data_IF_025891299334
#
_entry.id   IF_025891299334
#
_cell.length_a   1.000
_cell.length_b   1.000
_cell.length_c   1.000
_cell.angle_alpha   90.00
_cell.angle_beta   90.00
_cell.angle_gamma   90.00
#
_symmetry.space_group_name_H-M   'P 1'
#
loop_
_entity.id
_entity.type
_entity.pdbx_description
1 polymer ?
#
# COMPACT_ATOMS: atom_id res chain seq x y z
N UNK A 1 20.65 -4.90 17.84
CA UNK A 1 18.77 -4.78 16.99
C UNK A 1 17.71 -5.29 18.04
N UNK A 2 17.08 -4.00 18.70
CA UNK A 2 15.59 -4.85 19.32
C UNK A 2 14.46 -4.79 18.70
N UNK A 3 14.44 -5.59 17.42
CA UNK A 3 13.49 -5.59 16.64
C UNK A 3 12.25 -6.10 17.14
N UNK A 4 10.91 -5.86 17.18
CA UNK A 4 9.65 -6.04 17.83
C UNK A 4 8.38 -6.49 16.56
N UNK A 5 8.65 -5.49 15.49
CA UNK A 5 7.90 -5.62 14.85
C UNK A 5 8.10 -5.36 13.22
N UNK A 6 7.69 -6.07 12.33
CA UNK A 6 7.50 -5.77 10.63
C UNK A 6 6.43 -4.98 10.59
N UNK A 7 6.34 -3.78 9.62
CA UNK A 7 5.37 -3.24 8.56
C UNK A 7 5.81 -3.12 7.45
N UNK A 8 4.65 -3.44 6.48
CA UNK A 8 4.71 -3.77 5.11
C UNK A 8 3.70 -3.09 4.51
N UNK A 9 4.44 -1.81 3.34
CA UNK A 9 3.21 -1.65 2.54
C UNK A 9 2.37 -2.25 2.13
N UNK A 10 1.40 -2.09 1.44
CA UNK A 10 0.29 -3.03 0.56
C UNK A 10 0.63 -3.03 -1.15
N UNK A 11 0.50 -1.90 -1.20
CA UNK A 11 0.74 -1.73 -2.78
C UNK A 11 2.66 -2.43 -3.27
N UNK A 12 2.68 -3.06 -4.41
CA UNK A 12 3.84 -3.33 -5.18
C UNK A 12 4.26 -4.02 -3.96
N UNK A 13 3.75 -4.27 -2.54
CA UNK A 13 4.98 -5.04 -1.50
C UNK A 13 4.54 -6.33 -1.27
N UNK A 14 2.94 -6.21 -0.79
CA UNK A 14 2.20 -7.40 -0.70
C UNK A 14 1.52 -7.43 -1.74
N UNK A 15 0.93 -6.69 -2.59
CA UNK A 15 0.80 -6.75 -4.00
C UNK A 15 1.38 -6.70 -4.96
N UNK A 16 1.61 -7.56 -6.07
CA UNK A 16 1.94 -7.70 -7.50
C UNK A 16 2.07 -5.84 -7.75
N UNK A 17 2.54 -5.96 -8.95
CA UNK A 17 2.78 -4.84 -9.94
C UNK A 17 0.97 -4.83 -10.22
N UNK A 18 0.62 -2.92 -10.62
CA UNK A 18 -0.60 -2.57 -11.19
C UNK A 18 -1.03 -4.11 -12.05
N UNK A 19 -2.02 -4.58 -12.17
CA UNK A 19 -2.68 -5.57 -13.26
C UNK A 19 -2.91 -4.74 -14.38
N UNK A 20 -2.29 -5.05 -15.55
CA UNK A 20 -2.14 -4.49 -16.89
C UNK A 20 -3.40 -4.02 -17.52
N UNK A 21 -4.59 -5.44 -17.08
CA UNK A 21 -5.64 -5.22 -17.68
C UNK A 21 -6.98 -4.44 -17.02
N UNK A 22 -6.52 -4.48 -16.09
CA UNK A 22 -7.69 -3.61 -15.12
C UNK A 22 -7.14 -2.39 -15.64
N UNK A 23 -6.24 -1.83 -15.72
CA UNK A 23 -5.44 -0.57 -16.39
C UNK A 23 -6.05 -0.23 -17.37
N UNK A 24 -5.95 -1.08 -18.47
CA UNK A 24 -6.20 -0.88 -19.71
C UNK A 24 -8.37 -0.62 -19.66
N UNK A 25 -8.26 -1.60 -18.87
CA UNK A 25 -10.21 -1.46 -19.02
C UNK A 25 -10.53 0.13 -18.41
N UNK A 26 -9.74 0.55 -16.91
CA UNK A 26 -9.94 1.85 -16.65
C UNK A 26 -9.69 2.89 -17.94
N UNK A 27 -8.97 3.04 -18.76
CA UNK A 27 -8.93 3.87 -19.46
C UNK A 27 -9.80 3.66 -20.92
N UNK A 28 -10.29 2.75 -21.39
CA UNK A 28 -11.73 2.27 -21.80
C UNK A 28 -12.63 2.43 -21.55
N UNK A 29 -13.10 2.79 -20.05
CA UNK A 29 -14.32 2.91 -19.56
C UNK A 29 -14.03 4.59 -19.48
N UNK A 30 -13.03 5.16 -19.21
CA UNK A 30 -12.91 6.86 -19.11
C UNK A 30 -12.61 7.29 -20.35
N UNK A 31 -12.38 6.99 -21.35
CA UNK A 31 -11.92 7.31 -23.07
C UNK A 31 -11.66 8.78 -23.48
N UNK A 32 -10.62 8.48 -22.59
CA UNK A 32 -9.79 9.59 -22.33
C UNK A 32 -8.60 9.22 -23.26
N UNK A 33 -7.35 10.30 -23.30
CA UNK A 33 -6.30 10.35 -24.03
C UNK A 33 -5.28 9.65 -22.25
N UNK A 34 -4.34 8.42 -22.60
CA UNK A 34 -3.79 8.04 -21.91
C UNK A 34 -2.85 8.48 -20.67
N UNK A 35 -2.36 9.23 -21.70
CA UNK A 35 -1.45 10.68 -21.05
C UNK A 35 -1.90 11.66 -19.96
N UNK A 36 -3.80 12.08 -20.55
CA UNK A 36 -4.33 12.99 -19.75
C UNK A 36 -4.50 12.22 -18.48
N UNK A 37 -5.01 11.38 -18.72
CA UNK A 37 -5.79 10.31 -17.80
C UNK A 37 -4.50 10.03 -16.71
N UNK A 38 -3.68 9.46 -16.85
CA UNK A 38 -2.36 8.88 -16.08
C UNK A 38 -2.26 10.65 -14.84
N UNK A 39 -2.24 11.51 -15.99
CA UNK A 39 -1.77 12.93 -15.19
C UNK A 39 -3.08 13.26 -14.08
N UNK A 40 -4.20 13.15 -14.53
CA UNK A 40 -5.22 13.69 -13.39
C UNK A 40 -5.39 12.50 -12.39
N UNK A 41 -5.34 11.22 -12.67
CA UNK A 41 -5.55 10.14 -11.77
C UNK A 41 -4.27 10.20 -10.79
N UNK A 42 -3.03 10.54 -10.96
CA UNK A 42 -1.66 10.57 -10.23
C UNK A 42 -1.69 12.14 -9.21
N UNK A 43 -2.27 13.07 -9.96
CA UNK A 43 -2.68 14.38 -9.16
C UNK A 43 -3.26 14.51 -7.88
N UNK A 44 -4.42 13.43 -7.94
CA UNK A 44 -5.30 14.07 -7.08
C UNK A 44 -5.08 12.55 -6.23
N UNK A 45 -4.53 11.73 -6.55
CA UNK A 45 -4.29 10.56 -5.64
C UNK A 45 -4.59 10.58 -4.30
N UNK A 46 -3.02 11.53 -3.86
CA UNK A 46 -3.23 11.55 -2.48
C UNK A 46 -4.53 11.77 -1.68
N UNK A 47 -5.07 12.90 -2.56
CA UNK A 47 -6.37 13.49 -1.98
C UNK A 47 -7.45 12.28 -1.64
N UNK A 48 -7.62 11.77 -2.34
CA UNK A 48 -8.28 10.70 -2.31
C UNK A 48 -8.00 9.48 -1.37
N UNK A 49 -6.45 8.67 -1.42
CA UNK A 49 -6.55 7.99 -0.22
C UNK A 49 -6.41 8.79 1.25
N UNK A 50 -6.46 9.76 1.56
CA UNK A 50 -6.72 10.83 2.80
C UNK A 50 -7.86 11.18 3.14
N UNK A 51 -9.06 10.16 1.84
CA UNK A 51 -10.16 10.62 2.62
C UNK A 51 -11.10 11.69 1.92
N UNK A 52 -9.70 13.37 1.51
CA UNK A 52 -10.48 14.41 0.90
C UNK A 52 -11.41 14.27 0.31
N UNK A 53 -11.05 13.55 -0.95
CA UNK A 53 -12.11 13.67 -2.23
C UNK A 53 -12.36 11.38 -1.92
N UNK A 54 -14.06 11.50 -1.45
CA UNK A 54 -14.45 10.11 -1.79
C UNK A 54 -14.58 9.94 -3.05
N UNK A 55 -14.38 8.27 -3.35
CA UNK A 55 -14.71 8.17 -4.41
C UNK A 55 -15.33 8.49 -5.72
N UNK A 56 -16.72 8.70 -5.73
CA UNK A 56 -17.30 9.98 -6.64
C UNK A 56 -16.56 11.18 -6.53
N UNK A 57 -16.45 11.65 -5.88
CA UNK A 57 -15.50 13.34 -6.18
C UNK A 57 -14.67 13.26 -6.61
N UNK A 58 -13.27 11.92 -6.83
CA UNK A 58 -12.40 11.57 -7.30
C UNK A 58 -12.53 11.54 -8.49
N UNK A 59 -13.36 10.64 -9.39
CA UNK A 59 -13.68 10.38 -10.54
C UNK A 59 -14.45 11.34 -11.33
N UNK A 60 -14.93 12.06 -10.18
CA UNK A 60 -15.77 13.74 -10.97
C UNK A 60 -14.45 14.44 -11.46
N UNK A 61 -13.20 14.63 -10.31
CA UNK A 61 -12.28 15.22 -10.39
C UNK A 61 -11.59 14.77 -11.86
N UNK A 62 -11.43 13.55 -12.02
CA UNK A 62 -10.73 13.21 -13.37
C UNK A 62 -11.21 13.60 -14.30
N UNK A 63 -12.49 13.79 -14.55
CA UNK A 63 -13.43 13.49 -15.37
C UNK A 63 -13.43 15.16 -16.04
N UNK A 64 -13.79 15.97 -15.05
CA UNK A 64 -13.63 17.65 -15.00
C UNK A 64 -11.88 17.46 -15.75
N UNK A 65 -11.09 16.92 -15.26
CA UNK A 65 -9.52 17.42 -15.55
C UNK A 65 -9.34 17.22 -17.29
N UNK A 66 -9.97 15.83 -17.55
CA UNK A 66 -9.37 15.42 -18.98
C UNK A 66 -10.67 15.80 -20.11
N UNK A 67 -11.49 16.47 -19.18
CA UNK A 67 -12.96 17.68 -20.35
C UNK A 67 -14.00 16.75 -21.02
N UNK A 68 -14.30 15.45 -19.80
CA UNK A 68 -15.14 14.62 -19.81
C UNK A 68 -16.21 14.50 -18.79
N UNK A 69 -17.49 13.76 -18.87
CA UNK A 69 -18.27 13.44 -18.00
C UNK A 69 -18.66 12.04 -17.55
N UNK A 70 -18.55 11.52 -16.87
CA UNK A 70 -18.52 10.20 -16.48
C UNK A 70 -20.48 10.10 -15.51
N UNK A 71 -20.89 8.90 -16.07
CA UNK A 71 -21.65 8.51 -15.84
C UNK A 71 -21.93 7.83 -14.32
N UNK A 72 -22.85 8.26 -13.70
CA UNK A 72 -22.88 7.32 -12.27
C UNK A 72 -22.32 5.78 -12.47
N UNK A 73 -22.52 4.93 -13.38
CA UNK A 73 -22.26 4.18 -13.52
C UNK A 73 -21.11 3.60 -13.73
N UNK A 74 -20.24 4.74 -14.87
CA UNK A 74 -18.69 4.72 -15.29
C UNK A 74 -18.44 5.06 -13.95
N UNK A 75 -18.59 5.74 -13.06
CA UNK A 75 -18.02 5.83 -11.90
C UNK A 75 -17.62 4.31 -11.34
N UNK A 76 -18.94 3.76 -11.00
CA UNK A 76 -18.71 2.45 -10.02
C UNK A 76 -17.88 1.64 -10.97
N UNK A 77 -17.39 1.65 -12.28
CA UNK A 77 -16.80 0.85 -12.93
C UNK A 77 -15.24 0.89 -12.84
N UNK A 78 -15.25 2.35 -12.53
CA UNK A 78 -13.85 2.95 -12.55
C UNK A 78 -13.29 2.55 -11.59
N UNK A 79 -13.85 2.54 -10.10
CA UNK A 79 -14.25 2.36 -8.68
C UNK A 79 -13.49 0.85 -8.74
N UNK A 80 -14.03 -0.16 -9.29
CA UNK A 80 -13.86 -1.58 -9.46
C UNK A 80 -12.64 -1.96 -9.87
N UNK A 81 -11.77 -1.20 -11.53
CA UNK A 81 -11.07 -1.81 -12.19
C UNK A 81 -9.90 -1.15 -11.15
N UNK A 82 -10.17 0.45 -10.78
CA UNK A 82 -9.27 0.80 -9.76
C UNK A 82 -8.67 -0.30 -8.72
N UNK A 83 -10.01 -0.91 -7.78
CA UNK A 83 -9.68 -2.18 -7.19
C UNK A 83 -9.07 -3.08 -7.61
N UNK A 84 -9.17 -3.24 -8.97
CA UNK A 84 -8.96 -4.45 -9.37
C UNK A 84 -7.39 -4.22 -9.68
N UNK A 85 -6.46 -3.48 -9.49
CA UNK A 85 -5.38 -3.09 -10.30
C UNK A 85 -4.80 -3.89 -9.40
N UNK A 86 -4.89 -3.60 -8.24
CA UNK A 86 -4.03 -4.36 -6.58
C UNK A 86 -4.30 -5.65 -5.83
N UNK A 87 -5.48 -6.47 -6.86
CA UNK A 87 -5.41 -7.67 -6.27
C UNK A 87 -4.73 -8.72 -5.99
N UNK A 88 -3.75 -8.87 -7.34
CA UNK A 88 -2.78 -9.55 -7.50
C UNK A 88 -1.56 -9.62 -6.36
N UNK A 89 -1.26 -10.81 -5.86
CA UNK A 89 -0.44 -10.51 -4.53
C UNK A 89 0.82 -11.34 -4.51
N UNK A 90 1.92 -10.90 -4.12
CA UNK A 90 3.05 -11.54 -4.26
C UNK A 90 3.27 -12.60 -3.08
N UNK A 91 3.56 -13.39 -3.60
CA UNK A 91 3.21 -15.26 -3.35
C UNK A 91 4.72 -15.02 -2.10
N UNK A 92 5.59 -14.46 -2.15
CA UNK A 92 6.67 -14.53 -1.31
C UNK A 92 6.46 -13.56 -0.21
N UNK A 93 6.48 -12.69 -0.86
CA UNK A 93 5.91 -11.68 0.58
C UNK A 93 4.64 -12.27 1.83
N UNK A 94 3.67 -12.57 0.97
CA UNK A 94 2.80 -13.66 1.76
C UNK A 94 3.26 -14.94 2.42
N UNK A 95 3.69 -15.83 1.83
CA UNK A 95 4.33 -17.01 2.44
C UNK A 95 5.25 -16.58 3.72
N UNK A 96 5.89 -15.01 3.72
CA UNK A 96 6.61 -15.15 4.61
C UNK A 96 6.41 -14.34 6.22
N UNK A 97 4.99 -13.75 5.86
CA UNK A 97 4.05 -13.27 6.68
C UNK A 97 3.88 -14.23 8.05
N UNK A 98 3.74 -15.79 7.51
CA UNK A 98 3.17 -16.98 8.97
C UNK A 98 4.69 -16.84 9.78
N UNK A 99 5.74 -16.76 9.06
CA UNK A 99 7.33 -17.35 9.33
C UNK A 99 8.01 -16.02 10.44
N UNK A 100 7.29 -14.68 10.01
CA UNK A 100 7.75 -13.71 10.94
C UNK A 100 6.62 -13.86 11.95
N UNK A 101 5.30 -14.25 12.14
CA UNK A 101 5.00 -14.24 12.97
C UNK A 101 5.14 -15.40 13.86
N UNK A 102 5.47 -16.54 13.66
CA UNK A 102 6.39 -17.56 14.23
C UNK A 102 7.08 -17.18 14.33
N UNK A 103 7.97 -16.13 14.66
CA UNK A 103 9.13 -16.02 15.27
C UNK A 103 8.93 -14.59 16.05
N UNK A 104 7.92 -15.34 16.41
CA UNK A 104 7.52 -13.43 18.02
C UNK A 104 7.49 -12.37 17.32
N UNK A 105 7.78 -11.87 16.19
CA UNK A 105 7.26 -10.51 15.93
C UNK A 105 5.71 -10.32 15.76
N UNK A 106 5.75 -8.93 15.66
CA UNK A 106 4.44 -8.02 15.60
C UNK A 106 3.97 -7.72 14.52
N UNK A 107 3.30 -7.76 13.57
CA UNK A 107 3.08 -7.15 12.29
C UNK A 107 2.00 -6.54 11.84
N UNK A 108 2.11 -5.43 10.85
CA UNK A 108 1.66 -4.35 10.61
C UNK A 108 1.33 -4.35 9.34
N UNK A 109 0.63 -3.58 8.45
CA UNK A 109 0.45 -2.92 7.22
C UNK A 109 0.40 -1.66 7.27
N UNK A 110 0.31 -1.19 6.87
CA UNK A 110 0.57 0.91 6.55
C UNK A 110 0.18 1.19 5.30
N UNK A 111 -0.53 1.71 4.72
CA UNK A 111 -0.12 1.72 3.47
C UNK A 111 -1.59 2.91 3.19
N UNK A 112 -1.12 3.97 2.13
CA UNK A 112 -1.65 4.36 1.29
C UNK A 112 -3.26 4.42 0.40
N UNK A 113 -4.45 4.10 0.83
CA UNK A 113 -5.40 3.68 -0.04
C UNK A 113 -6.93 4.08 0.57
N UNK A 114 -7.36 4.38 -0.75
CA UNK A 114 -8.65 5.08 -0.84
C UNK A 114 -9.98 3.60 -0.16
N UNK A 115 -10.93 4.16 -0.07
CA UNK A 115 -12.22 3.53 0.62
C UNK A 115 -12.55 2.82 -0.74
N UNK A 116 -12.39 3.18 -1.85
CA UNK A 116 -12.71 2.33 -2.69
C UNK A 116 -12.23 1.20 -2.79
N UNK A 117 -10.50 0.60 -2.59
CA UNK A 117 -9.93 -0.28 -2.96
C UNK A 117 -9.71 -1.23 -1.34
N UNK A 118 -9.95 -0.60 -0.84
CA UNK A 118 -10.05 -1.24 0.74
C UNK A 118 -11.21 -2.04 0.91
N UNK A 119 -12.72 -1.13 0.33
CA UNK A 119 -14.11 -1.80 0.30
C UNK A 119 -14.14 -3.59 0.01
N UNK A 120 -13.48 -3.45 -1.52
CA UNK A 120 -13.21 -4.34 -2.55
C UNK A 120 -12.01 -4.92 -1.69
N UNK A 121 -11.01 -5.02 -0.97
CA UNK A 121 -10.01 -5.80 -0.76
C UNK A 121 -10.62 -6.94 0.29
N UNK A 122 -11.11 -5.98 1.72
CA UNK A 122 -11.14 -6.27 2.99
C UNK A 122 -12.23 -7.70 2.82
N UNK A 123 -13.71 -8.13 1.95
CA UNK A 123 -14.06 -8.86 2.16
C UNK A 123 -13.55 -10.17 1.71
N UNK A 124 -12.19 -9.98 0.77
CA UNK A 124 -11.85 -11.17 0.01
C UNK A 124 -10.66 -11.61 0.29
N UNK A 125 -9.85 -10.79 1.47
CA UNK A 125 -8.72 -11.05 1.81
C UNK A 125 -8.53 -11.73 3.13
N UNK A 126 -8.73 -13.01 3.55
CA UNK A 126 -8.60 -13.66 5.00
C UNK A 126 -7.40 -13.20 5.25
N UNK A 127 -6.48 -13.44 4.83
CA UNK A 127 -4.88 -13.34 5.30
C UNK A 127 -4.76 -12.70 6.16
N UNK A 128 -5.63 -11.21 5.62
CA UNK A 128 -5.27 -9.85 6.60
C UNK A 128 -5.45 -9.94 8.23
N UNK A 129 -6.17 -11.31 8.41
CA UNK A 129 -6.24 -11.58 9.96
C UNK A 129 -5.28 -12.03 10.73
N UNK A 130 -3.82 -12.03 10.22
CA UNK A 130 -2.59 -12.50 10.65
C UNK A 130 -1.69 -11.45 11.05
N UNK A 131 -2.01 -10.19 10.60
CA UNK A 131 -1.27 -8.59 10.96
C UNK A 131 -2.20 -8.55 12.19
N UNK A 132 -1.62 -7.79 13.28
CA UNK A 132 -1.67 -7.46 14.81
C UNK A 132 -2.49 -5.96 15.06
N UNK A 133 -2.37 -5.30 13.57
CA UNK A 133 -2.90 -3.82 13.48
C UNK A 133 -2.60 -3.61 11.93
N UNK A 134 -3.76 -2.86 11.25
CA UNK A 134 -3.95 -2.37 9.78
C UNK A 134 -3.88 -1.05 10.06
N UNK A 135 -3.28 0.08 8.80
CA UNK A 135 -3.20 1.49 9.15
C UNK A 135 -3.44 1.29 7.83
N UNK A 136 -4.88 2.08 7.40
CA UNK A 136 -4.98 2.38 5.97
C UNK A 136 -5.47 4.37 6.19
N UNK A 137 -4.67 4.80 5.16
CA UNK A 137 -4.54 6.20 5.16
C UNK A 137 -5.84 6.77 5.03
N UNK A 138 -7.02 6.43 4.17
CA UNK A 138 -8.29 6.60 4.44
C UNK A 138 -8.84 6.92 5.56
N UNK A 139 -8.67 6.13 6.44
CA UNK A 139 -9.48 5.84 8.00
C UNK A 139 -9.09 7.20 8.99
N UNK A 140 -7.69 7.48 8.33
CA UNK A 140 -6.87 8.32 9.40
C UNK A 140 -6.73 10.20 8.79
N UNK A 141 -7.53 10.19 7.40
CA UNK A 141 -7.09 11.33 6.36
C UNK A 141 -5.71 11.95 6.74
N UNK A 142 -4.56 10.62 7.11
CA UNK A 142 -3.11 11.05 6.99
C UNK A 142 -2.73 9.67 5.74
N UNK A 143 -1.49 10.62 5.02
CA UNK A 143 -1.43 9.81 4.15
C UNK A 143 0.45 10.04 4.34
N UNK A 144 1.22 8.28 3.91
CA UNK A 144 2.75 8.64 3.77
C UNK A 144 3.26 9.81 3.09
N UNK A 145 3.90 10.27 3.33
CA UNK A 145 5.14 10.18 4.37
C UNK A 145 4.92 10.73 5.46
N UNK A 146 3.58 11.30 6.06
CA UNK A 146 3.89 12.56 7.20
C UNK A 146 4.03 11.58 8.33
N UNK A 147 4.63 12.43 8.97
CA UNK A 147 5.75 11.57 9.99
C UNK A 147 4.16 10.79 11.18
N UNK A 148 3.25 11.68 11.59
CA UNK A 148 2.08 11.40 12.43
C UNK A 148 1.17 9.38 12.20
N UNK A 149 1.36 9.28 10.51
CA UNK A 149 0.75 7.90 10.37
C UNK A 149 1.80 6.80 10.79
N UNK A 150 3.07 6.79 10.52
CA UNK A 150 4.65 6.15 10.95
C UNK A 150 3.86 5.82 12.69
N UNK A 151 3.94 6.91 13.09
CA UNK A 151 3.88 6.99 15.02
C UNK A 151 2.83 6.53 15.53
N UNK A 152 1.43 6.42 14.53
CA UNK A 152 0.39 6.04 14.88
C UNK A 152 0.26 4.01 14.71
N UNK A 153 0.58 3.90 13.79
CA UNK A 153 1.29 2.74 13.44
C UNK A 153 2.35 1.92 14.47
N UNK A 154 2.95 2.19 14.99
CA UNK A 154 4.05 1.79 15.61
C UNK A 154 3.23 1.77 17.05
N UNK A 155 2.57 3.07 17.40
CA UNK A 155 1.84 3.03 19.03
C UNK A 155 0.99 2.15 18.74
N UNK A 156 -0.09 1.52 17.58
CA UNK A 156 -1.01 0.62 17.76
C UNK A 156 -0.97 -0.85 17.77
N UNK A 157 0.52 -0.94 17.43
CA UNK A 157 1.50 -1.98 17.44
C UNK A 157 2.09 -2.52 19.11
N UNK A 158 2.27 -1.35 20.10
CA UNK A 158 2.41 -1.24 21.05
C UNK A 158 4.51 -1.37 21.27
N UNK A 159 5.41 -0.65 20.06
CA UNK A 159 6.60 -0.96 20.12
C UNK A 159 7.64 0.47 20.03
N UNK A 160 8.50 0.68 20.57
CA UNK A 160 8.88 1.83 20.23
C UNK A 160 9.57 2.47 18.82
N UNK A 161 9.41 3.34 18.31
CA UNK A 161 9.89 3.83 16.41
C UNK A 161 10.99 2.51 16.17
N UNK A 162 11.99 2.80 17.32
CA UNK A 162 13.38 1.85 17.05
C UNK A 162 13.37 0.75 16.84
N UNK A 163 12.23 0.02 17.27
CA UNK A 163 11.63 -1.70 17.67
C UNK A 163 10.94 -1.97 16.35
N UNK A 164 10.70 -1.13 15.36
CA UNK A 164 10.17 -1.46 14.21
C UNK A 164 10.58 -1.30 12.93
N UNK A 165 10.55 -2.33 12.01
CA UNK A 165 11.40 -2.10 10.94
C UNK A 165 9.84 -2.14 9.49
N UNK A 166 9.81 -0.92 9.26
CA UNK A 166 8.86 -0.39 7.66
C UNK A 166 9.70 -0.81 6.31
N UNK A 167 8.65 -1.40 5.53
CA UNK A 167 9.21 -2.05 4.30
C UNK A 167 8.25 -1.10 3.44
N UNK A 168 8.71 -0.37 2.06
CA UNK A 168 7.87 0.38 1.26
C UNK A 168 8.47 -0.03 0.31
N UNK A 169 8.26 0.34 -1.09
CA UNK A 169 8.39 0.83 -2.43
C UNK A 169 9.21 1.89 -2.72
N UNK A 170 8.84 3.04 -2.11
CA UNK A 170 8.64 4.31 -2.70
C UNK A 170 9.69 4.90 -1.11
N UNK A 171 10.81 5.45 -2.11
CA UNK A 171 11.93 5.94 -1.39
C UNK A 171 11.66 7.41 -0.80
N UNK A 172 10.75 7.89 -0.94
CA UNK A 172 10.15 9.09 0.18
C UNK A 172 9.30 8.44 0.91
N UNK A 173 8.98 7.29 0.86
CA UNK A 173 8.05 6.91 2.44
C UNK A 173 9.20 6.06 3.33
N UNK A 174 10.21 5.45 2.74
CA UNK A 174 11.09 5.23 3.75
C UNK A 174 11.96 6.45 4.36
N UNK A 175 12.79 7.13 3.69
CA UNK A 175 12.98 8.59 4.24
C UNK A 175 11.91 9.10 5.15
N UNK A 176 10.66 9.51 5.04
CA UNK A 176 9.88 9.43 6.10
C UNK A 176 9.66 8.50 7.24
N UNK A 177 10.28 7.23 7.14
CA UNK A 177 9.66 6.16 8.35
C UNK A 177 11.14 6.42 9.25
N UNK A 178 12.26 6.65 8.75
CA UNK A 178 13.67 6.77 9.46
C UNK A 178 13.57 8.47 9.86
N UNK A 179 12.75 9.26 9.71
CA UNK A 179 12.96 10.89 9.95
C UNK A 179 12.05 10.61 11.30
N UNK A 180 11.13 9.63 11.63
CA UNK A 180 10.53 9.68 13.00
C UNK A 180 10.99 8.53 13.94
N UNK A 181 12.54 7.75 13.44
CA UNK A 181 12.94 6.45 14.21
C UNK A 181 12.94 5.41 13.59
N UNK A 182 12.28 4.79 12.47
CA UNK A 182 12.02 3.52 12.35
C UNK A 182 12.63 3.11 11.69
N UNK A 183 13.63 1.57 11.28
CA UNK A 183 14.29 1.13 10.34
C UNK A 183 13.72 0.67 9.34
N UNK A 184 13.90 0.99 8.57
CA UNK A 184 13.18 0.81 7.22
C UNK A 184 14.06 0.55 6.03
N UNK A 185 13.33 -0.39 5.22
CA UNK A 185 13.75 -0.84 4.01
C UNK A 185 13.25 -0.79 2.63
N UNK A 186 13.71 -0.17 1.71
CA UNK A 186 13.34 -0.08 0.15
C UNK A 186 13.05 -1.46 -0.51
N UNK A 187 11.89 -1.84 -0.84
CA UNK A 187 11.95 -3.02 -1.85
C UNK A 187 11.78 -2.50 -3.33
N UNK A 188 12.37 -3.53 -4.04
CA UNK A 188 12.57 -3.09 -4.79
C UNK A 188 11.86 -4.63 -6.04
N UNK A 189 12.55 -5.69 -5.34
CA UNK A 189 12.21 -7.23 -5.36
C UNK A 189 12.61 -8.26 -4.12
N UNK A 190 12.41 -9.10 -3.79
CA UNK A 190 12.31 -10.36 -3.16
C UNK A 190 13.76 -10.45 -2.94
N UNK A 191 14.68 -10.91 -3.81
CA UNK A 191 15.79 -11.20 -3.62
C UNK A 191 16.82 -9.52 -2.93
N UNK A 192 16.62 -8.46 -3.41
CA UNK A 192 17.17 -7.68 -3.12
C UNK A 192 16.68 -7.19 -1.61
N UNK A 193 15.57 -7.26 -1.22
CA UNK A 193 15.32 -7.13 0.52
C UNK A 193 15.84 -8.50 0.72
N UNK A 194 15.39 -9.70 0.63
CA UNK A 194 16.73 -10.25 1.35
C UNK A 194 17.95 -9.95 1.62
N UNK A 195 18.93 -9.54 0.66
CA UNK A 195 20.12 -9.97 0.58
C UNK A 195 20.30 -8.45 1.38
N UNK A 196 19.72 -6.69 1.52
CA UNK A 196 20.12 -5.69 2.56
C UNK A 196 18.90 -5.75 4.03
N UNK A 197 18.44 -7.05 4.15
CA UNK A 197 18.02 -7.66 5.46
C UNK A 197 18.95 -8.33 6.22
N UNK A 198 19.48 -9.29 5.06
CA UNK A 198 21.10 -10.33 5.35
C UNK A 198 22.17 -9.25 5.81
N UNK A 199 22.50 -8.61 5.13
CA UNK A 199 23.38 -7.57 5.41
C UNK A 199 23.80 -6.48 6.05
N UNK A 200 22.11 -6.14 6.84
CA UNK A 200 22.20 -5.14 8.12
C UNK A 200 21.54 -5.99 9.44
N UNK A 201 21.44 -7.71 9.26
CA UNK A 201 21.54 -8.41 9.78
C UNK A 201 20.32 -7.89 11.23
N UNK A 202 19.23 -7.94 10.30
CA UNK A 202 17.95 -7.90 10.56
C UNK A 202 17.50 -9.35 11.70
N UNK A 203 16.99 -10.10 12.48
CA UNK A 203 17.13 -10.89 12.98
C UNK A 203 15.66 -11.79 11.90
N UNK A 204 15.15 -11.28 11.24
CA UNK A 204 13.89 -11.85 10.55
C UNK A 204 14.40 -13.45 9.54
N UNK A 205 13.22 -14.16 9.72
CA UNK A 205 13.34 -15.52 8.89
C UNK A 205 13.74 -14.74 7.54
N UNK A 206 14.34 -16.19 6.98
CA UNK A 206 15.08 -15.91 5.57
C UNK A 206 13.46 -15.97 4.46
N UNK A 207 13.73 -14.80 3.90
CA UNK A 207 12.79 -14.25 2.79
C UNK A 207 12.98 -15.56 1.67
N UNK A 208 12.77 -16.35 1.20
CA UNK A 208 12.68 -17.59 0.13
C UNK A 208 11.68 -16.68 -1.01
N UNK A 209 12.45 -16.90 -2.05
CA UNK A 209 11.60 -17.14 -3.62
C UNK A 209 10.84 -17.63 -3.32
N UNK A 210 9.25 -17.92 -4.04
CA UNK A 210 8.57 -19.08 -4.37
C UNK A 210 9.05 -19.37 -5.94
N UNK A 211 9.19 -20.59 -6.04
CA UNK A 211 9.13 -21.26 -7.23
C UNK A 211 7.72 -21.34 -8.26
#
# INVERSE_FOLDING_TARGET
>A
MDLKAVIFDYGEVLSGPPDPQAHRNLLAIAGVNEEAFEKSYWAHRLDYDADILNGQTYWQTVARDTGVSFTAKQIEQLQEQDALMWMDLNPAMLAWIPRIKQSGFRLGILSNMGYGVLGYMLPRFSWLSQFDHLTWSCELGIVKPDPAIYLHTVKKLGVAPDQALFIDNLEKNIVGAEAVGLHAALFQNVEQLQNDLARRRFPLPVLEPVA
#
